data_IF_585210191800
#
_entry.id   IF_585210191800
#
_cell.length_a   1.000
_cell.length_b   1.000
_cell.length_c   1.000
_cell.angle_alpha   90.00
_cell.angle_beta   90.00
_cell.angle_gamma   90.00
#
_symmetry.space_group_name_H-M   'P 1'
#
loop_
_entity.id
_entity.type
_entity.pdbx_description
1 polymer ?
#
# COMPACT_ATOMS: atom_id res chain seq x y z
N UNK A 1 9.09 -12.78 3.11
CA UNK A 1 8.90 -12.94 1.98
C UNK A 1 9.61 -13.73 1.40
N UNK A 2 8.45 -14.63 0.71
CA UNK A 2 9.16 -15.78 0.34
C UNK A 2 8.82 -16.75 -0.96
N UNK A 3 7.77 -14.99 -1.98
CA UNK A 3 7.22 -16.23 -2.95
C UNK A 3 5.86 -16.34 -2.43
N UNK A 4 4.51 -16.50 -3.31
CA UNK A 4 3.40 -16.90 -3.19
C UNK A 4 3.34 -18.75 -2.88
N UNK A 5 2.46 -19.31 -1.67
CA UNK A 5 2.00 -20.18 -1.74
C UNK A 5 0.69 -20.74 -1.75
N UNK A 6 0.29 -21.90 -2.46
CA UNK A 6 -1.16 -22.56 -2.58
C UNK A 6 -1.31 -23.88 -1.88
N UNK A 7 -2.68 -23.64 -0.86
CA UNK A 7 -2.94 -25.14 -0.10
C UNK A 7 -4.50 -25.18 -1.28
N UNK A 8 -4.67 -26.38 -1.16
CA UNK A 8 -5.78 -27.18 -2.11
C UNK A 8 -6.54 -27.95 -0.65
N UNK A 9 -6.15 -28.14 0.53
CA UNK A 9 -6.43 -28.90 1.42
C UNK A 9 -6.27 -28.68 2.83
N UNK A 10 -6.70 -27.06 3.10
CA UNK A 10 -6.63 -26.51 4.41
C UNK A 10 -5.10 -26.51 4.97
N UNK A 11 -4.52 -26.02 4.24
CA UNK A 11 -3.10 -26.01 4.73
C UNK A 11 -2.06 -27.20 5.02
N UNK A 12 -2.82 -28.32 4.88
CA UNK A 12 -2.21 -29.81 4.96
C UNK A 12 -0.52 -29.69 4.07
N UNK A 13 -1.12 -29.58 3.03
CA UNK A 13 0.54 -29.22 2.02
C UNK A 13 0.28 -28.19 1.09
N UNK A 14 1.45 -27.66 0.95
CA UNK A 14 1.51 -26.28 -0.02
C UNK A 14 2.56 -26.42 -1.19
N UNK A 15 1.92 -25.82 -2.67
CA UNK A 15 2.69 -25.85 -3.47
C UNK A 15 3.08 -24.57 -3.77
N UNK A 16 4.32 -24.14 -4.19
CA UNK A 16 5.20 -22.48 -4.65
C UNK A 16 4.80 -22.53 -5.87
N UNK A 17 4.15 -21.00 -5.67
CA UNK A 17 3.79 -20.89 -7.39
C UNK A 17 4.91 -19.45 -7.96
N UNK A 18 6.19 -19.61 -7.47
CA UNK A 18 6.51 -18.25 -7.56
C UNK A 18 8.46 -18.37 -8.17
N UNK A 19 8.67 -20.09 -7.90
CA UNK A 19 9.94 -20.45 -7.35
C UNK A 19 10.96 -19.89 -8.98
N UNK A 20 10.06 -19.91 -10.11
CA UNK A 20 10.42 -19.84 -11.55
C UNK A 20 10.35 -17.93 -11.67
N UNK A 21 10.33 -17.73 -11.19
CA UNK A 21 9.59 -16.24 -11.45
C UNK A 21 11.34 -15.23 -10.83
N UNK A 22 11.20 -13.66 -11.84
CA UNK A 22 12.78 -13.52 -11.48
C UNK A 22 12.59 -12.59 -10.09
N UNK A 23 11.96 -12.56 -9.12
CA UNK A 23 11.77 -12.02 -7.76
C UNK A 23 11.79 -12.85 -6.42
N UNK A 24 12.22 -12.77 -5.60
CA UNK A 24 12.22 -13.27 -4.53
C UNK A 24 10.92 -12.78 -3.41
N UNK A 25 10.94 -11.37 -3.62
CA UNK A 25 10.10 -10.47 -2.55
C UNK A 25 9.07 -10.41 -3.08
N UNK A 26 7.52 -10.93 -1.99
CA UNK A 26 6.41 -10.43 -2.58
C UNK A 26 5.72 -9.37 -1.50
N UNK A 27 5.20 -8.30 -1.98
CA UNK A 27 4.90 -7.27 -0.83
C UNK A 27 3.04 -7.26 -0.46
N UNK A 28 2.15 -7.91 -1.80
CA UNK A 28 0.91 -7.67 -1.75
C UNK A 28 0.35 -8.86 -2.45
N UNK A 29 -0.61 -9.68 -1.92
CA UNK A 29 -1.54 -10.25 -3.13
C UNK A 29 -3.17 -10.66 -3.03
N UNK A 30 -3.77 -10.39 -4.00
CA UNK A 30 -5.14 -9.49 -4.20
C UNK A 30 -5.66 -10.93 -5.03
N UNK A 31 -6.41 -11.74 -5.02
CA UNK A 31 -7.84 -12.48 -5.85
C UNK A 31 -8.58 -11.63 -6.48
N UNK A 32 -9.25 -11.35 -7.42
CA UNK A 32 -10.08 -10.98 -8.48
C UNK A 32 -11.35 -10.91 -7.85
N UNK A 33 -12.29 -10.06 -7.48
CA UNK A 33 -13.55 -10.51 -6.75
C UNK A 33 -14.31 -11.37 -7.95
N UNK A 34 -14.15 -11.03 -9.10
CA UNK A 34 -14.99 -11.71 -10.06
C UNK A 34 -14.80 -12.88 -10.44
N UNK A 35 -13.44 -13.31 -10.46
CA UNK A 35 -12.64 -14.45 -10.97
C UNK A 35 -11.55 -15.14 -9.63
N UNK A 36 -12.03 -15.98 -9.22
CA UNK A 36 -10.96 -17.00 -7.90
C UNK A 36 -9.94 -17.00 -9.17
N UNK A 37 -9.52 -17.67 -10.36
CA UNK A 37 -8.10 -17.81 -10.91
C UNK A 37 -7.30 -16.92 -11.71
N UNK A 38 -8.04 -14.74 -11.50
CA UNK A 38 -7.61 -14.08 -11.77
C UNK A 38 -6.65 -13.52 -10.29
N UNK A 39 -5.24 -13.00 -10.29
CA UNK A 39 -4.78 -13.37 -9.15
C UNK A 39 -3.60 -12.51 -9.70
N UNK A 40 -3.64 -11.23 -8.58
CA UNK A 40 -2.63 -9.50 -8.78
C UNK A 40 -1.81 -9.86 -7.83
N UNK A 41 -0.52 -9.98 -7.95
CA UNK A 41 0.78 -10.11 -7.59
C UNK A 41 1.19 -8.66 -7.47
N UNK A 42 1.80 -7.65 -6.40
CA UNK A 42 2.76 -6.85 -6.09
C UNK A 42 3.60 -7.42 -5.41
N UNK A 43 5.13 -6.96 -5.89
CA UNK A 43 6.59 -7.72 -5.68
C UNK A 43 6.93 -6.39 -4.74
N UNK A 44 8.37 -6.81 -4.03
CA UNK A 44 8.70 -5.62 -2.93
C UNK A 44 8.55 -5.96 -1.61
N UNK A 45 8.97 -5.91 -0.79
CA UNK A 45 8.70 -5.82 0.87
C UNK A 45 7.58 -4.95 1.23
N UNK A 46 6.97 -5.07 2.05
CA UNK A 46 6.00 -3.55 2.20
C UNK A 46 6.55 -3.47 4.00
N UNK A 47 7.59 -3.51 4.22
CA UNK A 47 8.04 -3.67 5.76
C UNK A 47 9.01 -1.98 6.19
N UNK A 48 9.09 -2.01 7.00
CA UNK A 48 10.51 -0.90 7.48
C UNK A 48 12.04 -1.85 7.71
N UNK A 49 12.83 -1.10 7.41
CA UNK A 49 14.39 -1.74 7.49
C UNK A 49 15.47 -1.33 6.64
N UNK A 50 16.65 -2.33 6.96
CA UNK A 50 17.47 -1.63 6.32
C UNK A 50 17.96 -2.57 4.97
N UNK A 51 17.61 -4.09 4.76
CA UNK A 51 17.30 -4.95 3.70
C UNK A 51 16.00 -5.64 3.51
N UNK A 52 15.35 -4.15 3.10
CA UNK A 52 14.61 -4.56 2.50
C UNK A 52 14.28 -5.31 0.84
N UNK A 53 13.45 -6.53 0.66
CA UNK A 53 13.82 -7.07 -0.79
C UNK A 53 13.33 -5.88 -1.92
N UNK A 54 14.03 -6.20 -2.95
CA UNK A 54 13.39 -5.24 -4.36
C UNK A 54 12.53 -6.19 -5.03
N UNK A 55 10.77 -5.92 -5.44
CA UNK A 55 10.27 -6.17 -6.43
C UNK A 55 10.78 -6.20 -7.59
N UNK A 56 9.89 -6.53 -8.58
CA UNK A 56 9.91 -6.44 -10.19
C UNK A 56 8.77 -5.93 -10.51
N UNK A 57 7.78 -4.78 -9.92
CA UNK A 57 6.67 -4.22 -9.95
C UNK A 57 5.17 -5.35 -9.79
N UNK A 58 4.52 -5.53 -10.89
CA UNK A 58 3.34 -6.26 -10.74
C UNK A 58 2.85 -7.29 -11.85
N UNK A 59 2.60 -8.55 -10.76
CA UNK A 59 2.46 -9.49 -11.77
C UNK A 59 0.80 -9.53 -11.93
N UNK A 60 0.32 -10.75 -12.68
CA UNK A 60 -0.82 -11.48 -13.10
C UNK A 60 -1.15 -12.55 -13.52
N UNK A 61 -1.50 -13.56 -12.80
CA UNK A 61 -2.27 -14.89 -13.42
C UNK A 61 -3.19 -14.65 -13.42
N UNK A 62 -4.05 -15.44 -14.65
CA UNK A 62 -5.43 -16.08 -15.04
C UNK A 62 -5.66 -17.24 -14.68
N UNK A 63 -4.61 -17.87 -14.68
CA UNK A 63 -5.20 -19.19 -14.48
C UNK A 63 -4.69 -20.48 -12.55
N UNK A 64 -4.87 -19.09 -11.71
CA UNK A 64 -5.18 -19.81 -10.30
C UNK A 64 -3.33 -19.78 -9.66
N UNK A 65 -2.33 -19.09 -10.57
CA UNK A 65 -0.97 -18.93 -10.09
C UNK A 65 -0.37 -19.88 -10.66
N UNK A 66 -0.63 -20.55 -11.94
CA UNK A 66 0.06 -21.95 -12.10
C UNK A 66 0.98 -21.22 -13.64
N UNK A 67 0.49 -19.31 -14.11
CA UNK A 67 1.90 -18.40 -14.79
C UNK A 67 1.19 -17.13 -14.37
N UNK A 68 2.69 -16.44 -14.56
CA UNK A 68 2.37 -15.20 -14.47
C UNK A 68 3.06 -13.82 -15.28
N UNK A 69 2.21 -12.78 -15.66
CA UNK A 69 2.57 -12.15 -17.03
C UNK A 69 2.62 -10.98 -16.15
N UNK A 70 4.13 -10.13 -16.41
CA UNK A 70 4.56 -9.32 -16.21
C UNK A 70 3.35 -7.97 -16.23
N UNK A 71 3.24 -7.12 -15.73
CA UNK A 71 2.41 -6.05 -16.04
C UNK A 71 2.62 -4.66 -15.71
N UNK A 72 3.75 -4.50 -15.58
CA UNK A 72 4.86 -3.00 -15.39
C UNK A 72 5.23 -2.83 -14.05
N UNK A 73 5.19 -1.47 -13.83
CA UNK A 73 5.85 -0.72 -12.92
C UNK A 73 6.75 -1.27 -11.77
N UNK A 74 7.68 -1.99 -12.64
CA UNK A 74 9.03 -2.12 -12.00
C UNK A 74 10.22 -1.50 -11.31
N UNK A 75 9.54 0.21 -11.63
CA UNK A 75 10.53 0.98 -10.76
C UNK A 75 10.10 1.31 -9.54
N UNK A 76 8.92 0.40 -9.38
CA UNK A 76 8.25 0.83 -7.98
C UNK A 76 8.87 -0.03 -6.83
N UNK A 77 9.66 -0.73 -6.82
CA UNK A 77 10.29 -1.97 -6.20
C UNK A 77 9.97 -2.24 -5.05
N UNK A 78 8.59 -1.78 -4.15
CA UNK A 78 7.55 -1.78 -3.27
C UNK A 78 6.34 -2.20 -3.32
N UNK A 79 5.78 -2.73 -3.69
CA UNK A 79 3.76 -2.56 -3.70
C UNK A 79 3.58 -3.03 -2.75
N UNK A 80 2.42 -2.19 -2.33
CA UNK A 80 2.47 -2.67 -0.62
C UNK A 80 1.24 -2.75 -0.69
N UNK A 81 -0.01 -2.50 -1.57
CA UNK A 81 -1.46 -2.88 -2.15
C UNK A 81 -2.03 -2.70 -3.61
N UNK A 82 -2.87 -3.66 -3.77
CA UNK A 82 -3.83 -3.65 -4.92
C UNK A 82 -5.02 -4.04 -4.75
N UNK A 83 -5.96 -3.48 -5.04
CA UNK A 83 -7.40 -3.52 -5.06
C UNK A 83 -7.90 -3.08 -6.66
N UNK A 84 -8.70 -4.65 -6.58
CA UNK A 84 -9.25 -4.45 -8.26
C UNK A 84 -10.50 -4.00 -8.10
N UNK A 85 -11.50 -3.25 -8.71
CA UNK A 85 -12.53 -2.70 -8.65
C UNK A 85 -13.61 -3.42 -8.47
N UNK A 86 -14.91 -3.81 -7.25
CA UNK A 86 -15.58 -4.49 -7.36
C UNK A 86 -16.34 -5.37 -8.38
N UNK A 87 -17.13 -3.93 -9.16
CA UNK A 87 -17.72 -4.08 -10.32
C UNK A 87 -17.00 -4.36 -11.87
N UNK A 88 -15.85 -4.07 -12.10
CA UNK A 88 -15.16 -3.88 -12.88
C UNK A 88 -13.97 -4.49 -13.04
N UNK A 89 -13.55 -5.61 -13.55
CA UNK A 89 -12.11 -6.06 -13.16
C UNK A 89 -11.36 -5.27 -14.12
N UNK A 90 -11.07 -4.81 -15.45
CA UNK A 90 -10.03 -3.79 -15.67
C UNK A 90 -9.61 -2.66 -15.30
N UNK A 91 -10.57 -2.15 -13.98
CA UNK A 91 -10.17 -1.31 -13.00
C UNK A 91 -9.30 -1.81 -12.00
N UNK A 92 -7.93 -1.01 -11.52
CA UNK A 92 -7.53 -1.62 -10.55
C UNK A 92 -6.74 -0.34 -9.74
N UNK A 93 -6.41 -0.20 -8.79
CA UNK A 93 -5.06 0.64 -8.23
C UNK A 93 -4.37 -0.49 -7.46
N UNK A 94 -2.81 0.51 -7.55
CA UNK A 94 -1.73 -0.02 -6.91
C UNK A 94 -1.06 1.01 -6.09
N UNK A 95 -0.73 0.91 -4.91
CA UNK A 95 -0.56 1.63 -4.01
C UNK A 95 1.68 1.38 -4.18
N UNK A 96 2.51 1.88 -4.44
CA UNK A 96 3.40 1.95 -4.56
C UNK A 96 4.36 2.90 -3.52
N UNK A 97 5.19 2.41 -2.89
CA UNK A 97 5.80 2.85 -1.96
C UNK A 97 7.46 3.73 -2.95
N UNK A 98 7.76 2.94 -4.02
CA UNK A 98 8.75 3.18 -4.66
C UNK A 98 9.81 3.15 -4.26
N UNK A 99 11.26 3.18 -4.92
CA UNK A 99 12.58 2.87 -4.32
C UNK A 99 12.92 3.25 -2.97
N UNK A 100 13.67 2.36 -2.32
CA UNK A 100 14.08 2.90 -0.88
C UNK A 100 15.55 3.57 -0.91
N UNK A 101 16.08 3.55 -1.49
CA UNK A 101 17.71 4.28 -1.86
C UNK A 101 17.87 5.46 -2.28
N UNK A 102 17.08 5.79 -3.82
CA UNK A 102 16.82 7.02 -4.28
C UNK A 102 15.80 7.64 -4.45
N UNK A 103 15.58 8.56 -4.91
CA UNK A 103 14.32 9.65 -4.81
C UNK A 103 13.88 8.91 -6.52
N UNK A 104 12.46 9.35 -6.58
CA UNK A 104 11.48 9.37 -8.05
C UNK A 104 11.16 7.86 -8.10
N UNK A 105 11.54 7.22 -9.06
CA UNK A 105 11.03 6.17 -9.42
C UNK A 105 9.47 5.89 -9.53
N UNK A 106 8.68 4.45 -9.42
CA UNK A 106 7.25 4.69 -9.77
C UNK A 106 6.71 4.69 -8.57
N UNK A 107 6.21 5.96 -7.77
CA UNK A 107 5.86 6.14 -6.69
C UNK A 107 4.85 6.84 -6.51
N UNK A 108 3.88 6.36 -5.68
CA UNK A 108 2.47 6.92 -5.58
C UNK A 108 1.70 6.35 -5.74
N UNK A 109 0.18 6.56 -6.06
CA UNK A 109 -0.85 5.88 -6.61
C UNK A 109 -1.36 5.50 -7.85
N UNK A 110 -1.20 4.24 -8.53
CA UNK A 110 -1.18 3.88 -9.70
C UNK A 110 -2.66 3.40 -10.05
N UNK A 111 -3.08 3.56 -11.19
CA UNK A 111 -4.66 3.32 -11.59
C UNK A 111 -4.39 3.02 -12.85
N UNK A 112 -5.09 2.09 -13.45
CA UNK A 112 -5.50 1.80 -14.74
C UNK A 112 -6.87 0.70 -14.96
N UNK A 113 -7.61 1.37 -16.21
CA UNK A 113 -8.93 0.75 -16.50
C UNK A 113 -8.83 -0.35 -17.96
N UNK A 114 -7.55 -0.32 -17.86
CA UNK A 114 -7.15 -1.53 -18.97
C UNK A 114 -6.97 -2.78 -19.02
N UNK A 115 -7.21 -3.44 -17.52
CA UNK A 115 -6.83 -4.56 -17.06
C UNK A 115 -4.68 -4.39 -16.74
N UNK A 116 -3.97 -3.03 -16.56
CA UNK A 116 -3.13 -3.44 -16.41
C UNK A 116 -2.15 -3.28 -16.99
N UNK A 117 -2.73 -2.57 -18.73
CA UNK A 117 -1.95 -2.38 -19.90
C UNK A 117 -0.69 -0.64 -19.52
N UNK A 118 -1.99 -0.20 -19.10
CA UNK A 118 -1.22 1.31 -18.88
C UNK A 118 -1.61 1.44 -17.49
N UNK A 119 -0.81 2.67 -17.22
CA UNK A 119 -0.84 2.65 -15.75
C UNK A 119 -0.94 4.19 -15.90
N UNK A 120 -1.67 4.78 -14.89
CA UNK A 120 -2.13 6.65 -14.47
C UNK A 120 -1.18 6.91 -12.99
N UNK A 121 -0.30 7.41 -12.56
CA UNK A 121 -0.24 7.57 -11.75
C UNK A 121 -1.23 9.02 -11.16
N UNK A 122 -2.26 8.59 -10.15
CA UNK A 122 -2.86 9.52 -9.80
C UNK A 122 -2.93 10.14 -8.80
N UNK A 123 -1.90 10.21 -7.66
CA UNK A 123 -1.69 10.74 -6.21
C UNK A 123 -0.01 10.67 -6.25
N UNK A 124 0.87 11.65 -6.60
CA UNK A 124 2.11 11.55 -6.63
C UNK A 124 2.10 13.14 -5.41
N UNK A 125 3.12 13.19 -4.64
CA UNK A 125 3.38 13.67 -3.44
C UNK A 125 4.48 14.15 -3.81
N UNK A 126 6.05 13.56 -3.26
CA UNK A 126 7.12 14.22 -3.83
C UNK A 126 7.82 12.85 -4.03
N UNK A 127 8.99 13.42 -4.55
CA UNK A 127 9.99 12.23 -5.05
C UNK A 127 10.39 11.41 -3.75
N UNK A 128 10.23 11.59 -2.70
CA UNK A 128 10.75 10.85 -1.55
C UNK A 128 9.13 9.62 -1.23
N UNK A 129 7.88 10.07 -1.68
CA UNK A 129 6.85 10.00 -0.78
C UNK A 129 6.22 8.86 -2.04
N UNK A 130 5.45 7.75 -0.90
CA UNK A 130 4.75 6.92 -2.04
C UNK A 130 3.30 6.86 -1.38
N UNK A 131 2.92 5.75 -1.72
CA UNK A 131 1.39 4.74 -1.27
C UNK A 131 1.74 3.86 -0.41
N UNK A 132 1.42 3.49 0.44
CA UNK A 132 1.75 2.09 1.30
C UNK A 132 0.82 1.69 1.42
N UNK A 133 -0.39 2.36 2.03
CA UNK A 133 -1.92 1.60 2.07
C UNK A 133 -3.69 2.12 1.61
N UNK A 134 -4.43 1.37 1.16
CA UNK A 134 -5.67 1.68 0.02
C UNK A 134 -6.79 1.11 0.62
N UNK A 135 -7.63 1.71 1.00
CA UNK A 135 -9.23 0.56 1.19
C UNK A 135 -9.97 1.60 0.28
N UNK A 136 -10.88 0.91 -0.06
CA UNK A 136 -12.20 1.14 -0.87
C UNK A 136 -13.62 1.05 0.57
N UNK A 137 -14.67 2.28 0.18
CA UNK A 137 -15.82 1.93 0.65
C UNK A 137 -16.32 1.00 -0.17
N UNK A 138 -17.20 -0.05 0.88
CA UNK A 138 -17.81 -1.04 0.29
C UNK A 138 -19.39 -1.09 -0.08
N UNK A 139 -19.89 0.74 -0.06
CA UNK A 139 -20.74 0.66 -0.80
C UNK A 139 -20.84 1.73 -2.03
N UNK A 140 -19.46 2.26 -2.30
CA UNK A 140 -19.32 3.17 -3.35
C UNK A 140 -18.06 3.01 -3.76
N UNK A 141 -17.65 2.59 -4.53
CA UNK A 141 -16.18 2.22 -5.38
C UNK A 141 -15.68 3.56 -5.33
N UNK A 142 -16.26 4.41 -5.59
CA UNK A 142 -15.88 6.00 -6.51
C UNK A 142 -15.22 6.51 -5.00
N UNK A 143 -15.29 6.03 -3.71
CA UNK A 143 -14.89 6.61 -2.31
C UNK A 143 -13.55 5.97 -2.13
N UNK A 144 -12.40 6.20 -2.58
CA UNK A 144 -11.40 5.92 -1.70
C UNK A 144 -10.54 6.65 -0.50
N UNK A 145 -9.79 5.79 0.13
CA UNK A 145 -8.88 6.64 0.81
C UNK A 145 -7.45 5.62 1.05
N UNK A 146 -6.29 7.40 0.64
CA UNK A 146 -5.11 6.32 0.48
C UNK A 146 -4.02 7.31 1.81
N UNK A 147 -2.85 5.96 2.42
CA UNK A 147 -2.22 6.64 3.33
C UNK A 147 -0.83 6.31 2.70
N UNK A 148 -0.17 7.75 2.37
CA UNK A 148 1.25 8.23 2.11
C UNK A 148 1.87 7.63 3.05
N UNK A 149 3.64 7.53 2.73
CA UNK A 149 4.97 7.43 3.52
C UNK A 149 6.00 7.94 3.03
N UNK A 150 6.30 9.24 3.69
CA UNK A 150 7.75 9.50 3.12
C UNK A 150 8.77 8.94 3.83
N UNK A 151 9.66 7.93 2.97
CA UNK A 151 10.51 6.86 3.28
C UNK A 151 11.65 7.21 2.40
N UNK A 152 12.94 7.05 2.99
CA UNK A 152 14.32 7.07 2.29
C UNK A 152 14.94 6.38 3.26
N UNK A 153 16.77 5.86 2.57
CA UNK A 153 17.37 5.03 3.28
C UNK A 153 19.01 5.85 2.57
N UNK A 154 20.22 6.43 3.38
CA UNK A 154 21.17 6.09 2.83
C UNK A 154 22.33 5.32 3.48
N UNK A 155 23.54 5.59 3.48
CA UNK A 155 24.30 4.66 4.24
C UNK A 155 24.54 4.91 5.52
N UNK A 156 24.17 6.27 6.06
CA UNK A 156 24.21 6.75 7.25
C UNK A 156 22.63 6.81 8.61
N UNK A 157 21.84 6.91 7.12
CA UNK A 157 20.21 7.38 8.36
C UNK A 157 19.39 6.19 7.09
N UNK A 158 18.12 6.22 8.14
CA UNK A 158 17.32 5.16 7.56
C UNK A 158 16.34 6.78 8.24
N UNK A 159 15.50 7.27 7.08
CA UNK A 159 14.01 8.41 7.63
C UNK A 159 12.92 7.59 7.57
N UNK A 160 12.00 7.66 8.11
CA UNK A 160 11.09 6.28 8.05
C UNK A 160 10.24 7.21 8.44
N UNK A 161 10.03 8.71 8.28
CA UNK A 161 9.03 9.69 8.17
C UNK A 161 8.92 11.00 7.42
N UNK A 162 7.84 11.60 7.34
CA UNK A 162 8.29 12.88 7.19
C UNK A 162 6.72 13.96 6.57
N UNK A 163 6.52 15.18 5.76
CA UNK A 163 5.85 15.94 6.14
C UNK A 163 4.92 15.87 4.77
N UNK A 164 5.60 14.68 3.79
CA UNK A 164 4.63 13.41 2.91
C UNK A 164 3.71 12.94 3.03
N UNK A 165 4.23 12.59 5.00
CA UNK A 165 3.40 10.99 5.08
C UNK A 165 2.19 12.05 5.52
N UNK A 166 0.51 11.39 5.15
CA UNK A 166 -0.77 11.84 5.03
C UNK A 166 -1.58 11.17 4.92
N UNK A 167 -3.06 10.98 5.18
CA UNK A 167 -4.10 10.70 4.87
C UNK A 167 -4.94 11.27 3.66
N UNK A 168 -5.25 10.64 2.23
CA UNK A 168 -5.94 11.44 0.99
C UNK A 168 -7.55 10.58 1.18
N UNK A 169 -8.32 11.26 0.12
CA UNK A 169 -9.22 11.06 -0.18
C UNK A 169 -9.73 11.10 -1.20
N UNK A 170 -10.25 10.09 -2.01
CA UNK A 170 -10.55 10.75 -3.13
C UNK A 170 -12.55 9.65 -3.42
N UNK A 171 -13.24 10.88 -4.31
CA UNK A 171 -14.52 10.92 -4.60
C UNK A 171 -15.13 10.50 -5.98
N UNK A 172 -14.35 10.15 -7.02
CA UNK A 172 -14.37 10.07 -8.00
C UNK A 172 -13.49 9.18 -8.71
N UNK A 173 -13.35 7.80 -8.28
CA UNK A 173 -12.94 6.33 -8.49
C UNK A 173 -11.05 6.51 -8.29
N UNK A 174 -10.58 7.33 -7.56
CA UNK A 174 -9.33 7.70 -7.72
C UNK A 174 -8.94 8.23 -8.55
N UNK A 175 -9.01 9.04 -9.29
CA UNK A 175 -8.74 10.02 -10.02
C UNK A 175 -8.36 11.10 -9.76
N UNK A 176 -9.12 11.84 -8.39
CA UNK A 176 -8.21 13.10 -7.77
C UNK A 176 -8.46 13.09 -6.28
N UNK A 177 -7.22 13.06 -5.30
CA UNK A 177 -7.34 12.87 -4.24
C UNK A 177 -7.34 14.38 -3.52
N UNK A 178 -7.92 14.56 -2.31
CA UNK A 178 -8.14 15.87 -1.19
C UNK A 178 -7.19 14.88 0.05
N UNK A 179 -6.26 16.06 0.85
CA UNK A 179 -5.76 15.41 2.27
C UNK A 179 -6.89 15.87 2.90
N UNK A 180 -6.73 14.76 3.80
CA UNK A 180 -8.00 14.58 5.11
C UNK A 180 -6.59 14.32 6.12
N UNK A 181 -6.10 15.30 6.52
CA UNK A 181 -5.57 15.25 8.10
C UNK A 181 -5.65 15.85 9.45
N UNK A 182 -7.14 16.60 9.25
CA UNK A 182 -8.07 17.72 10.35
C UNK A 182 -8.14 16.65 11.67
N UNK A 183 -6.97 16.92 12.96
CA UNK A 183 -7.48 16.14 14.03
C UNK A 183 -6.13 14.98 14.04
N UNK A 184 -5.71 14.82 12.75
CA UNK A 184 -4.54 13.89 13.31
C UNK A 184 -3.01 14.82 13.69
N UNK A 185 -1.93 14.38 14.25
CA UNK A 185 -1.03 15.15 14.79
C UNK A 185 -0.08 16.30 13.57
N UNK A 186 0.29 17.05 13.83
CA UNK A 186 0.78 18.50 13.19
C UNK A 186 2.18 18.16 12.90
N UNK A 187 2.91 17.10 13.39
CA UNK A 187 4.09 16.49 13.27
C UNK A 187 4.71 15.28 12.33
N UNK A 188 5.98 15.51 12.37
CA UNK A 188 5.90 14.27 10.92
C UNK A 188 5.53 13.19 11.38
N UNK A 189 4.92 12.11 10.57
CA UNK A 189 4.37 10.84 10.94
C UNK A 189 5.04 9.72 10.03
N UNK A 190 5.37 8.84 10.42
CA UNK A 190 5.87 7.18 10.06
C UNK A 190 4.74 6.73 9.20
N UNK A 191 4.74 5.87 8.93
CA UNK A 191 3.88 4.41 8.20
C UNK A 191 2.66 4.62 9.12
N UNK A 192 1.44 4.76 7.92
CA UNK A 192 -0.06 4.60 8.62
C UNK A 192 -0.47 3.63 7.88
N UNK A 193 -1.33 2.84 8.66
CA UNK A 193 -2.33 1.86 8.34
C UNK A 193 -3.40 2.27 8.54
N UNK A 194 -4.34 1.68 7.42
CA UNK A 194 -5.65 2.40 7.11
C UNK A 194 -6.77 0.78 7.39
N UNK A 195 -7.74 1.20 8.28
CA UNK A 195 -8.99 0.29 7.85
C UNK A 195 -10.29 0.75 7.88
N UNK A 196 -11.42 0.43 7.32
CA UNK A 196 -12.90 1.32 6.97
C UNK A 196 -13.79 -0.06 7.86
N UNK A 197 -14.92 0.69 8.09
CA UNK A 197 -15.68 -0.44 8.82
C UNK A 197 -16.90 -0.52 7.41
N UNK A 198 -16.64 -2.09 7.49
CA UNK A 198 -17.81 -2.50 6.31
C UNK A 198 -19.10 -2.26 6.75
N UNK A 199 -19.93 -2.26 7.55
CA UNK A 199 -20.62 -2.43 8.36
C UNK A 199 -21.72 -0.73 8.51
N UNK A 200 -20.68 0.23 8.42
CA UNK A 200 -20.54 1.54 8.90
C UNK A 200 -18.92 2.30 7.99
N UNK A 201 -19.74 2.53 6.69
CA UNK A 201 -18.54 2.87 5.97
C UNK A 201 -17.89 4.32 6.14
N UNK A 202 -18.53 5.35 6.62
CA UNK A 202 -18.33 6.57 7.28
C UNK A 202 -17.10 5.97 8.40
N UNK A 203 -16.88 5.29 8.88
CA UNK A 203 -15.96 4.99 9.57
C UNK A 203 -14.69 4.42 9.47
N UNK A 204 -13.63 5.23 9.59
CA UNK A 204 -13.07 4.60 9.72
C UNK A 204 -11.36 4.75 10.92
N UNK A 205 -10.33 3.77 10.87
CA UNK A 205 -9.59 3.95 11.87
C UNK A 205 -8.04 4.21 11.16
N UNK A 206 -7.47 4.87 11.18
CA UNK A 206 -5.86 4.71 11.16
C UNK A 206 -4.95 4.21 12.30
N UNK A 207 -4.14 3.51 12.30
CA UNK A 207 -2.85 3.51 13.25
C UNK A 207 -1.73 4.39 12.81
N UNK A 208 -1.46 5.43 13.22
CA UNK A 208 -0.34 6.66 12.69
C UNK A 208 1.20 6.27 14.02
N UNK A 209 2.08 5.77 13.37
CA UNK A 209 3.09 6.16 13.81
C UNK A 209 4.08 7.43 14.09
N UNK A 210 4.68 7.40 15.44
CA UNK A 210 4.86 8.93 15.82
C UNK A 210 6.09 8.69 16.01
N UNK A 211 6.61 9.86 16.78
CA UNK A 211 7.63 10.27 17.03
C UNK A 211 8.24 9.44 18.21
N UNK A 212 9.92 9.46 18.82
CA UNK A 212 9.81 8.88 19.65
C UNK A 212 9.54 7.38 20.32
N UNK A 213 9.06 6.34 19.04
CA UNK A 213 8.73 5.19 19.64
C UNK A 213 7.25 4.94 20.01
N UNK A 214 6.66 6.24 19.48
CA UNK A 214 5.18 6.32 19.87
C UNK A 214 4.34 6.14 18.81
N UNK A 215 2.82 5.72 19.00
CA UNK A 215 1.81 5.43 17.84
C UNK A 215 0.64 6.15 18.64
N UNK A 216 0.06 5.88 17.98
CA UNK A 216 -1.30 6.14 17.80
C UNK A 216 -2.33 5.59 17.09
N UNK A 217 -3.96 5.47 17.35
CA UNK A 217 -5.06 4.75 16.77
C UNK A 217 -5.92 6.08 16.73
N UNK A 218 -6.41 6.80 15.47
CA UNK A 218 -7.23 7.56 15.28
C UNK A 218 -8.43 6.88 14.70
N UNK A 219 -9.35 7.51 14.76
CA UNK A 219 -11.02 7.36 14.32
C UNK A 219 -11.56 8.09 13.63
N UNK A 220 -12.07 8.37 12.58
CA UNK A 220 -13.12 9.09 12.01
C UNK A 220 -14.67 8.27 12.29
N UNK A 221 -15.42 9.37 12.22
CA UNK A 221 -16.96 8.84 12.68
C UNK A 221 -17.84 10.12 11.45
N UNK A 222 -17.19 10.48 10.44
CA UNK A 222 -17.41 11.42 9.20
C UNK A 222 -16.48 10.79 7.83
N UNK A 223 -16.44 10.02 7.39
CA UNK A 223 -15.69 9.40 6.15
C UNK A 223 -14.17 10.06 6.06
N UNK A 224 -13.63 10.17 7.31
CA UNK A 224 -12.27 11.14 6.97
C UNK A 224 -12.35 12.37 7.29
N UNK A 225 -13.23 13.11 7.56
CA UNK A 225 -13.82 14.72 7.56
C UNK A 225 -13.07 15.32 9.20
N UNK A 226 -12.83 14.61 9.97
CA UNK A 226 -11.95 14.65 10.43
C UNK A 226 -11.57 13.25 11.90
N UNK A 227 -10.60 13.62 12.39
CA UNK A 227 -10.15 12.12 13.19
C UNK A 227 -10.04 13.06 14.59
N UNK A 228 -10.29 11.89 15.53
CA UNK A 228 -9.85 11.77 16.93
C UNK A 228 -9.24 10.61 17.12
N UNK A 229 -8.06 11.41 18.14
CA UNK A 229 -7.38 10.20 19.02
C UNK A 229 -8.20 9.08 19.56
N UNK A 230 -8.15 7.35 19.87
CA UNK A 230 -8.83 6.77 20.65
C UNK A 230 -7.66 6.18 21.23
N UNK A 231 -6.62 5.71 21.07
CA UNK A 231 -6.02 5.36 22.19
C UNK A 231 -4.46 5.61 21.65
N UNK A 232 -3.02 5.37 22.79
CA UNK A 232 -1.49 5.78 22.49
C UNK A 232 -1.70 3.71 22.35
N UNK A 233 -0.52 4.17 21.79
CA UNK A 233 0.37 2.60 21.16
C UNK A 233 1.42 2.82 21.08
N UNK A 234 2.51 1.85 21.66
CA UNK A 234 3.41 1.84 20.80
C UNK A 234 4.67 1.01 19.52
N UNK A 235 4.72 2.22 18.83
CA UNK A 235 5.48 1.90 17.63
C UNK A 235 7.09 1.13 18.29
N UNK A 236 6.98 -0.23 17.73
CA UNK A 236 8.10 -1.56 17.68
C UNK A 236 9.48 -0.58 16.21
N UNK A 237 8.70 0.05 15.42
CA UNK A 237 9.93 0.58 14.71
C UNK A 237 10.71 2.05 15.24
N UNK A 238 10.95 2.18 14.05
CA UNK A 238 12.01 3.62 13.97
C UNK A 238 11.48 4.64 13.80
N UNK A 239 9.80 4.74 13.53
CA UNK A 239 9.25 5.79 13.88
C UNK A 239 9.51 6.98 12.55
N UNK A 240 9.11 8.06 12.46
CA UNK A 240 9.43 9.13 11.64
C UNK A 240 11.14 9.53 11.86
N UNK A 241 11.64 8.99 12.77
CA UNK A 241 12.79 9.61 13.32
C UNK A 241 14.20 9.32 12.40
N UNK A 242 14.67 10.02 12.01
CA UNK A 242 16.22 9.86 11.33
C UNK A 242 17.18 9.40 12.93
N UNK A 243 17.67 8.43 12.52
CA UNK A 243 18.61 7.62 13.73
C UNK A 243 19.80 6.75 12.29
N UNK A 244 20.91 7.63 13.06
CA UNK A 244 22.13 7.01 12.59
C UNK A 244 22.34 5.74 13.08
N UNK A 245 23.61 4.95 12.45
CA UNK A 245 23.79 3.58 12.16
C UNK A 245 25.48 4.07 12.90
#
# INVERSE_FOLDING_TARGET
SGGVWKTENSGTTWKPLTDNMPFYSTGCITIDPHNNSSIWLGTGENVGGRHVGIGHGVYHSKDGGKSWKDMGLKKSEHISKIIVHPEDPNTLWVASQGPLWSPGGERGLFKTTDGGKTWKNTLEINEWTGVTDLVIDPTNPDILYAASWQKHRNVAALIGGGPGTSLYKSVDGGNNWSKIDKGLPKSNKGKIGLAISPMQPNVLYAAVELDKRAGAVYRSDNSGGSWKKMSDTVSGGTGPHYYQE
#
